data_IF_194945249947
#
_entry.id   IF_194945249947
#
_cell.length_a   1.000
_cell.length_b   1.000
_cell.length_c   1.000
_cell.angle_alpha   90.00
_cell.angle_beta   90.00
_cell.angle_gamma   90.00
#
_symmetry.space_group_name_H-M   'P 1'
#
loop_
_entity.id
_entity.type
_entity.pdbx_description
1 polymer ?
#
# COMPACT_ATOMS: atom_id res chain seq x y z
N UNK A 1 2.04 3.51 -18.60
CA UNK A 1 0.88 3.49 -18.03
C UNK A 1 1.41 3.71 -16.29
N UNK A 2 0.89 4.82 -15.78
CA UNK A 2 1.61 4.26 -14.13
C UNK A 2 0.62 3.38 -13.21
N UNK A 3 1.47 2.72 -12.52
CA UNK A 3 0.80 1.69 -11.87
C UNK A 3 1.14 2.42 -10.31
N UNK A 4 -0.17 1.80 -9.70
CA UNK A 4 0.32 2.01 -7.45
C UNK A 4 1.14 0.99 -7.67
N UNK A 5 2.03 1.81 -6.53
CA UNK A 5 3.41 1.16 -5.94
C UNK A 5 2.63 0.99 -4.26
N UNK A 6 2.55 -0.63 -3.96
CA UNK A 6 2.81 -0.44 -2.48
C UNK A 6 4.03 -1.08 -1.77
N UNK A 7 4.70 -0.21 -1.16
CA UNK A 7 6.19 -0.21 -0.46
C UNK A 7 6.28 -0.49 0.59
N UNK A 8 7.05 -1.57 1.06
CA UNK A 8 7.37 -1.60 2.77
C UNK A 8 8.91 -1.38 2.91
N UNK A 9 9.28 0.07 3.34
CA UNK A 9 10.17 0.58 3.53
C UNK A 9 10.66 0.39 4.87
N UNK A 10 11.92 0.05 5.11
CA UNK A 10 13.02 -0.32 6.18
C UNK A 10 13.92 0.56 6.51
N UNK A 11 14.22 0.93 7.68
CA UNK A 11 14.99 1.77 8.04
C UNK A 11 15.36 1.86 9.62
N UNK A 12 16.24 2.58 9.83
CA UNK A 12 16.29 3.52 11.11
C UNK A 12 15.83 4.65 11.89
N UNK A 13 15.10 4.38 13.22
CA UNK A 13 14.32 5.76 13.92
C UNK A 13 15.26 6.21 14.92
N UNK A 14 15.77 7.38 15.25
CA UNK A 14 16.45 7.69 16.48
C UNK A 14 16.23 6.86 17.99
N UNK A 15 15.13 6.75 18.05
CA UNK A 15 14.61 6.55 19.78
C UNK A 15 13.90 4.62 19.24
N UNK A 16 14.27 3.91 18.23
CA UNK A 16 13.66 2.70 18.21
C UNK A 16 15.11 1.97 18.44
N UNK A 17 14.80 0.77 19.03
CA UNK A 17 15.96 -0.39 19.41
C UNK A 17 16.34 -0.63 18.10
N UNK A 18 15.42 -1.56 17.66
CA UNK A 18 15.34 -1.88 16.23
C UNK A 18 15.03 -1.58 15.01
N UNK A 19 15.05 -2.11 13.95
CA UNK A 19 14.58 -1.54 12.80
C UNK A 19 13.25 -1.11 13.04
N UNK A 20 12.86 -0.51 12.19
CA UNK A 20 11.16 0.06 11.89
C UNK A 20 11.04 -0.10 10.65
N UNK A 21 9.37 -0.07 10.15
CA UNK A 21 9.21 -0.68 8.73
C UNK A 21 7.79 0.37 8.92
N UNK A 22 7.33 1.02 7.48
CA UNK A 22 6.32 1.52 7.15
C UNK A 22 5.70 0.71 6.08
N UNK A 23 4.45 0.88 5.00
CA UNK A 23 4.30 0.78 4.31
C UNK A 23 3.48 2.17 3.54
N UNK A 24 4.35 2.55 2.30
CA UNK A 24 3.66 3.66 1.89
C UNK A 24 3.39 3.16 0.00
N UNK A 25 2.48 3.74 -0.19
CA UNK A 25 1.92 3.90 -1.76
C UNK A 25 2.55 5.30 -2.53
N UNK A 26 2.60 4.85 -3.30
CA UNK A 26 3.66 5.39 -4.78
C UNK A 26 2.99 5.18 -5.70
N UNK A 27 3.17 6.38 -6.94
CA UNK A 27 2.83 6.52 -8.38
C UNK A 27 3.58 6.66 -8.72
N UNK A 28 4.14 5.68 -10.39
CA UNK A 28 5.15 6.10 -11.06
C UNK A 28 4.88 5.39 -12.44
N UNK A 29 5.60 4.92 -13.51
CA UNK A 29 5.67 3.89 -14.72
C UNK A 29 6.57 2.51 -14.20
N UNK A 30 7.50 2.76 -13.51
CA UNK A 30 8.58 2.20 -12.72
C UNK A 30 8.41 2.16 -11.20
N UNK A 31 9.15 1.65 -10.22
CA UNK A 31 9.58 1.10 -9.21
C UNK A 31 10.74 2.36 -8.97
N UNK A 32 11.65 2.24 -9.56
CA UNK A 32 12.84 3.40 -9.40
C UNK A 32 12.36 4.58 -9.59
N UNK A 33 11.04 5.39 -10.62
CA UNK A 33 10.37 6.67 -10.68
C UNK A 33 9.44 7.23 -9.23
N UNK A 34 9.21 6.20 -8.91
CA UNK A 34 8.77 6.41 -7.11
C UNK A 34 10.12 6.61 -6.01
N UNK A 35 11.27 6.71 -6.32
CA UNK A 35 12.16 6.36 -4.78
C UNK A 35 12.14 8.26 -4.60
N UNK A 36 11.89 9.10 -5.21
CA UNK A 36 11.95 10.58 -4.36
C UNK A 36 10.07 10.69 -3.52
N UNK A 37 9.24 9.93 -3.89
CA UNK A 37 7.87 10.14 -3.42
C UNK A 37 8.51 8.68 -1.62
N UNK A 38 8.58 7.87 -2.08
CA UNK A 38 9.58 7.02 -0.90
C UNK A 38 10.11 8.00 0.18
N UNK A 39 11.40 8.44 -0.29
CA UNK A 39 12.21 9.28 0.43
C UNK A 39 11.48 10.36 1.06
N UNK A 40 10.40 11.13 0.55
CA UNK A 40 9.97 11.90 1.43
C UNK A 40 8.71 11.36 2.15
N UNK A 41 8.50 10.50 2.31
CA UNK A 41 7.59 9.92 2.59
C UNK A 41 7.94 9.18 3.82
N UNK A 42 9.12 8.69 3.66
CA UNK A 42 9.70 8.23 5.10
C UNK A 42 10.35 8.81 6.31
N UNK A 43 9.21 8.72 7.40
CA UNK A 43 9.12 9.08 8.85
C UNK A 43 10.45 9.08 9.85
N UNK A 44 11.58 8.49 9.32
CA UNK A 44 12.80 8.02 10.00
C UNK A 44 14.22 8.26 9.55
N UNK A 45 15.00 8.09 10.02
CA UNK A 45 16.70 8.74 9.66
C UNK A 45 16.68 8.10 7.88
N UNK A 46 17.25 9.48 7.11
CA UNK A 46 17.21 9.03 5.69
C UNK A 46 18.51 7.67 5.32
N UNK A 47 19.12 8.15 6.76
CA UNK A 47 20.48 7.17 6.28
C UNK A 47 19.87 5.55 6.34
N UNK A 48 20.49 5.12 5.39
CA UNK A 48 20.05 3.35 5.50
C UNK A 48 18.65 3.14 5.58
N UNK A 49 17.80 3.83 4.48
CA UNK A 49 16.71 3.69 4.16
C UNK A 49 16.86 2.75 2.89
N UNK A 50 15.52 1.66 2.76
CA UNK A 50 16.08 0.44 2.06
C UNK A 50 14.33 -0.14 1.87
N UNK A 51 13.98 -0.92 0.81
CA UNK A 51 12.41 -1.54 0.36
C UNK A 51 13.31 -2.82 0.81
N UNK A 52 12.14 -3.56 1.41
CA UNK A 52 11.99 -5.07 1.99
C UNK A 52 11.18 -5.04 1.04
N UNK A 53 10.08 -4.84 0.67
CA UNK A 53 8.95 -5.55 -0.11
C UNK A 53 8.39 -4.10 -1.06
N UNK A 54 8.10 -4.80 -2.47
CA UNK A 54 7.27 -4.03 -3.31
C UNK A 54 5.95 -4.48 -3.64
N UNK A 55 4.96 -4.07 -4.59
CA UNK A 55 3.97 -4.82 -5.13
C UNK A 55 3.34 -3.45 -6.00
N UNK A 56 3.61 -4.46 -7.55
CA UNK A 56 3.12 -3.02 -8.70
C UNK A 56 1.58 -3.51 -8.70
N UNK A 57 0.44 -2.82 -8.67
CA UNK A 57 -0.72 -2.58 -8.64
C UNK A 57 -1.02 -1.97 -10.21
N UNK A 58 -1.85 -2.75 -11.21
CA UNK A 58 -2.27 -2.87 -12.09
C UNK A 58 -3.85 -2.27 -12.03
N UNK A 59 -4.60 -3.43 -11.18
CA UNK A 59 -6.11 -3.44 -10.79
C UNK A 59 -6.13 -4.40 -9.84
N UNK A 60 -7.37 -4.88 -9.42
CA UNK A 60 -7.74 -5.35 -8.22
C UNK A 60 -9.25 -6.23 -8.69
N UNK A 61 -9.05 -7.39 -8.38
CA UNK A 61 -10.26 -8.30 -8.05
C UNK A 61 -11.41 -8.19 -6.66
N UNK A 62 -12.72 -7.56 -6.89
CA UNK A 62 -13.00 -7.74 -5.67
C UNK A 62 -14.40 -8.02 -5.85
N UNK A 63 -15.16 -9.09 -5.07
CA UNK A 63 -16.62 -9.47 -5.52
C UNK A 63 -16.84 -9.94 -6.36
N UNK A 64 -15.89 -10.67 -7.13
CA UNK A 64 -15.88 -10.92 -8.62
C UNK A 64 -15.99 -10.53 -9.98
N UNK A 65 -15.98 -9.04 -9.41
CA UNK A 65 -15.53 -8.16 -10.44
C UNK A 65 -13.86 -7.56 -10.66
N UNK A 66 -13.51 -7.63 -11.72
CA UNK A 66 -11.75 -7.05 -12.07
C UNK A 66 -12.03 -5.40 -12.31
N UNK A 67 -11.43 -4.59 -11.63
CA UNK A 67 -10.84 -3.52 -11.68
C UNK A 67 -9.55 -3.04 -12.47
N UNK A 68 -9.44 -2.45 -12.89
CA UNK A 68 -7.87 -1.59 -13.66
C UNK A 68 -8.40 0.06 -13.24
N UNK A 69 -6.86 0.41 -12.82
CA UNK A 69 -6.28 1.56 -11.96
C UNK A 69 -6.15 2.43 -13.38
N UNK A 70 -7.00 3.69 -12.92
CA UNK A 70 -6.49 4.52 -13.45
C UNK A 70 -6.56 5.58 -13.26
N UNK A 71 -5.71 7.00 -13.24
CA UNK A 71 -5.40 7.91 -12.62
C UNK A 71 -5.85 9.22 -12.96
N UNK A 72 -6.73 10.15 -12.32
CA UNK A 72 -7.08 11.54 -13.35
C UNK A 72 -7.41 12.24 -11.78
N UNK A 73 -7.59 13.77 -12.31
CA UNK A 73 -7.48 14.93 -11.86
C UNK A 73 -9.16 15.04 -11.26
N UNK A 74 -10.25 14.50 -11.69
CA UNK A 74 -11.38 14.53 -11.30
C UNK A 74 -11.88 13.70 -9.71
N UNK A 75 -12.22 14.68 -8.92
CA UNK A 75 -12.23 13.77 -7.65
C UNK A 75 -13.38 13.14 -7.57
N UNK A 76 -13.45 11.64 -7.23
CA UNK A 76 -14.67 10.61 -7.43
C UNK A 76 -15.42 11.33 -6.61
N UNK A 77 -16.89 10.85 -7.01
CA UNK A 77 -18.01 10.86 -6.75
C UNK A 77 -18.42 10.32 -5.06
N UNK A 78 -19.21 11.20 -4.14
CA UNK A 78 -19.33 10.56 -2.72
C UNK A 78 -20.00 8.93 -2.50
N UNK A 79 -20.87 8.53 -3.87
CA UNK A 79 -21.21 7.54 -4.11
C UNK A 79 -20.22 6.50 -4.70
N UNK A 80 -19.24 6.70 -5.44
CA UNK A 80 -18.64 5.73 -6.04
C UNK A 80 -17.35 5.16 -5.38
N UNK A 81 -17.34 4.08 -5.45
CA UNK A 81 -16.13 3.16 -4.83
C UNK A 81 -14.72 4.39 -4.85
N UNK A 82 -14.20 3.72 -3.68
CA UNK A 82 -12.56 4.09 -3.54
C UNK A 82 -12.22 2.46 -3.51
N UNK A 83 -10.34 3.04 -3.82
CA UNK A 83 -9.79 1.70 -2.91
C UNK A 83 -9.10 2.06 -1.78
N UNK A 84 -9.05 1.01 -1.03
CA UNK A 84 -8.58 1.08 0.57
C UNK A 84 -7.21 0.10 0.52
N UNK A 85 -6.37 0.36 1.35
CA UNK A 85 -5.32 -0.29 1.89
C UNK A 85 -5.36 -0.67 3.28
N UNK A 86 -5.85 -1.63 3.61
CA UNK A 86 -5.76 -2.33 4.72
C UNK A 86 -4.73 -2.78 5.20
N UNK A 87 -4.35 -2.58 6.89
CA UNK A 87 -3.48 -3.69 7.74
C UNK A 87 -3.92 -3.84 8.21
N UNK A 88 -4.07 -5.41 8.42
CA UNK A 88 -4.72 -6.29 9.27
C UNK A 88 -3.46 -6.88 10.20
N UNK A 89 -3.46 -7.03 11.11
CA UNK A 89 -2.52 -7.43 12.01
C UNK A 89 -2.99 -8.70 13.10
N UNK A 90 -2.26 -9.95 13.73
CA UNK A 90 -2.39 -11.25 13.87
C UNK A 90 -1.33 -11.57 14.47
N UNK A 91 -1.63 -12.90 15.55
CA UNK A 91 -0.30 -13.74 16.07
C UNK A 91 -0.33 -15.10 16.16
N UNK A 92 0.88 -15.52 15.75
CA UNK A 92 0.53 -17.21 15.70
C UNK A 92 1.77 -17.34 17.08
N UNK A 93 1.19 -18.52 17.42
CA UNK A 93 1.75 -19.07 18.69
C UNK A 93 3.65 -19.45 19.18
N UNK A 94 3.58 -20.09 17.43
CA UNK A 94 4.75 -20.82 17.44
C UNK A 94 6.10 -19.32 16.96
N UNK A 95 5.26 -17.97 16.97
CA UNK A 95 6.40 -17.06 16.31
C UNK A 95 6.54 -15.65 17.56
N UNK A 96 7.60 -15.48 17.60
CA UNK A 96 7.69 -14.37 18.36
C UNK A 96 7.59 -12.81 17.42
N UNK A 97 6.72 -11.99 18.07
CA UNK A 97 6.09 -10.79 16.93
C UNK A 97 4.24 -10.73 16.34
N UNK A 98 4.25 -9.89 15.79
CA UNK A 98 2.98 -9.46 14.83
C UNK A 98 3.35 -9.92 13.65
N UNK A 99 1.97 -10.73 13.16
CA UNK A 99 1.97 -10.89 11.81
C UNK A 99 1.32 -9.96 11.30
N UNK A 100 1.12 -9.27 9.85
CA UNK A 100 0.81 -8.57 9.54
C UNK A 100 0.39 -8.78 7.78
N UNK A 101 -0.44 -8.30 7.35
CA UNK A 101 -0.92 -8.58 6.23
C UNK A 101 -1.93 -7.39 5.37
N UNK A 102 -1.53 -7.14 4.35
CA UNK A 102 -1.92 -5.12 3.90
C UNK A 102 -2.61 -6.12 2.54
N UNK A 103 -3.83 -5.52 2.39
CA UNK A 103 -4.86 -6.37 1.41
C UNK A 103 -5.59 -4.89 0.88
N UNK A 104 -5.78 -4.86 -0.70
CA UNK A 104 -6.44 -3.75 -1.17
C UNK A 104 -7.91 -4.30 -1.06
N UNK A 105 -9.05 -3.77 -1.07
CA UNK A 105 -10.20 -3.74 -1.30
C UNK A 105 -10.72 -2.26 -1.88
N UNK A 106 -12.41 -2.99 -2.25
CA UNK A 106 -12.71 -1.69 -3.34
C UNK A 106 -13.81 -1.23 -2.03
N UNK A 107 -14.18 -0.05 -1.73
CA UNK A 107 -15.61 0.12 -0.97
C UNK A 107 -16.03 1.27 -0.91
N UNK A 108 -17.16 1.70 -0.49
CA UNK A 108 -17.46 3.25 -0.44
C UNK A 108 -17.14 4.15 0.60
N UNK A 109 -16.44 3.85 1.42
CA UNK A 109 -16.33 4.54 2.75
C UNK A 109 -15.30 3.39 3.51
N UNK A 110 -14.94 4.02 4.49
CA UNK A 110 -13.42 3.35 5.64
C UNK A 110 -14.37 2.18 6.54
N UNK A 111 -15.73 2.23 6.58
CA UNK A 111 -16.59 1.61 7.35
C UNK A 111 -16.83 -0.01 6.83
N UNK A 112 -17.13 0.01 5.47
CA UNK A 112 -17.17 -0.65 4.68
C UNK A 112 -15.52 -1.45 4.47
N UNK A 113 -14.72 -0.74 4.12
CA UNK A 113 -13.72 -1.09 3.72
C UNK A 113 -13.07 -1.93 4.65
N UNK A 114 -13.22 -1.85 5.99
CA UNK A 114 -12.92 -2.28 7.04
C UNK A 114 -13.25 -3.85 7.12
N UNK A 115 -14.80 -3.80 6.92
CA UNK A 115 -15.30 -5.16 7.28
C UNK A 115 -14.96 -5.91 6.24
N UNK A 116 -14.68 -4.96 4.82
CA UNK A 116 -14.44 -6.27 3.55
C UNK A 116 -13.01 -6.78 3.94
N UNK A 117 -12.31 -6.22 4.56
CA UNK A 117 -10.78 -5.98 4.81
C UNK A 117 -11.44 -7.17 5.83
N UNK A 118 -11.78 -7.75 6.80
CA UNK A 118 -11.53 -8.75 7.83
C UNK A 118 -11.84 -10.07 7.15
N UNK A 119 -12.50 -10.26 6.05
CA UNK A 119 -12.33 -11.56 5.21
C UNK A 119 -10.77 -12.45 5.02
N UNK A 120 -9.90 -11.16 4.91
CA UNK A 120 -8.59 -11.64 4.82
C UNK A 120 -7.98 -12.29 5.64
N UNK A 121 -8.31 -12.17 6.88
CA UNK A 121 -7.44 -12.50 8.11
C UNK A 121 -7.63 -13.98 8.08
N UNK A 122 -5.78 -14.27 8.00
CA UNK A 122 -5.51 -15.87 8.08
C UNK A 122 -6.20 -16.60 9.20
N UNK A 123 -6.68 -17.76 8.83
CA UNK A 123 -8.11 -18.11 9.78
C UNK A 123 -7.14 -18.86 10.97
N UNK A 124 -5.40 -18.71 11.12
CA UNK A 124 -4.83 -19.70 12.17
C UNK A 124 -4.12 -18.43 12.65
N UNK A 125 -4.57 -17.21 12.47
CA UNK A 125 -4.31 -16.09 13.49
C UNK A 125 -4.81 -16.24 14.52
N UNK A 126 -4.19 -15.90 15.74
CA UNK A 126 -5.14 -15.53 17.25
C UNK A 126 -4.63 -13.90 17.55
N UNK A 127 -5.63 -13.40 18.23
CA UNK A 127 -6.24 -11.61 18.36
C UNK A 127 -6.53 -11.12 16.73
N UNK A 128 -6.84 -11.67 15.87
CA UNK A 128 -6.67 -11.18 14.82
C UNK A 128 -6.97 -9.01 15.20
N UNK A 129 -6.90 -8.28 14.38
CA UNK A 129 -7.48 -6.89 14.36
C UNK A 129 -6.58 -6.26 13.22
N UNK A 130 -7.47 -4.94 13.04
CA UNK A 130 -7.39 -4.12 12.12
C UNK A 130 -6.94 -2.93 12.62
N UNK A 131 -5.03 -2.74 12.26
CA UNK A 131 -4.62 -1.94 12.61
C UNK A 131 -4.89 -0.47 11.99
N UNK A 132 -5.07 -0.41 10.71
CA UNK A 132 -5.06 0.65 9.74
C UNK A 132 -6.14 0.62 8.67
N UNK A 133 -7.26 1.36 8.15
CA UNK A 133 -7.56 1.49 6.84
C UNK A 133 -7.12 2.77 6.69
N UNK A 134 -6.83 2.65 5.06
CA UNK A 134 -5.98 3.87 4.45
C UNK A 134 -6.59 4.04 2.81
N UNK A 135 -7.18 5.10 3.17
CA UNK A 135 -7.69 5.67 1.55
C UNK A 135 -6.64 5.77 0.52
N UNK A 136 -6.38 5.36 -0.77
CA UNK A 136 -4.92 5.26 -1.16
C UNK A 136 -4.99 6.38 -1.65
N UNK A 137 -5.83 7.50 -2.29
CA UNK A 137 -6.13 8.41 -2.72
C UNK A 137 -5.57 9.90 -1.50
N UNK A 138 -6.04 9.53 -0.39
CA UNK A 138 -5.13 10.49 0.53
C UNK A 138 -3.88 9.99 0.86
N UNK A 139 -3.13 9.21 0.85
CA UNK A 139 -1.75 8.72 1.11
C UNK A 139 -0.44 9.39 -0.50
N UNK A 140 -1.36 9.40 -1.40
CA UNK A 140 -0.85 9.94 -3.04
C UNK A 140 -0.19 11.52 -2.50
N UNK A 141 1.01 11.83 -3.04
CA UNK A 141 1.66 13.14 -3.37
C UNK A 141 0.81 13.73 -4.37
N UNK A 142 0.00 14.65 -4.01
CA UNK A 142 -0.95 15.69 -5.20
C UNK A 142 -0.04 15.73 -6.03
N UNK A 143 1.17 16.25 -6.09
CA UNK A 143 2.38 17.26 -7.51
C UNK A 143 2.79 16.27 -8.30
N UNK A 144 2.66 14.83 -8.23
CA UNK A 144 2.99 13.75 -9.46
C UNK A 144 2.04 13.95 -10.38
N UNK A 145 2.61 13.87 -11.92
CA UNK A 145 2.32 14.20 -12.95
C UNK A 145 0.98 13.37 -13.55
N UNK A 146 0.45 12.38 -12.50
CA UNK A 146 -0.17 10.92 -13.14
C UNK A 146 -1.72 11.41 -12.51
N UNK A 147 -1.79 12.33 -11.78
CA UNK A 147 -3.38 12.50 -11.29
C UNK A 147 -3.68 12.26 -10.13
N UNK A 148 -4.84 13.53 -9.41
CA UNK A 148 -4.73 13.57 -7.85
C UNK A 148 -5.67 12.13 -7.44
N UNK A 149 -6.46 11.45 -8.25
CA UNK A 149 -7.28 10.60 -7.37
C UNK A 149 -6.90 9.68 -8.64
N UNK A 150 -7.07 8.05 -7.81
CA UNK A 150 -7.23 6.84 -8.59
C UNK A 150 -9.00 6.27 -8.76
N UNK A 151 -9.37 6.16 -9.93
CA UNK A 151 -10.41 5.89 -10.57
C UNK A 151 -10.53 4.65 -10.92
N UNK A 152 -11.11 3.65 -10.31
CA UNK A 152 -11.65 2.18 -10.13
C UNK A 152 -12.43 2.21 -12.02
N UNK A 153 -11.91 1.67 -12.70
CA UNK A 153 -12.93 0.94 -13.94
C UNK A 153 -13.11 -0.36 -14.02
N UNK A 154 -14.14 -0.89 -14.07
CA UNK A 154 -14.62 -2.32 -14.33
C UNK A 154 -14.28 -2.51 -15.88
N UNK A 155 -13.15 -3.77 -15.59
CA UNK A 155 -12.67 -4.22 -16.98
C UNK A 155 -11.16 -5.16 -16.38
N UNK A 156 -10.64 -5.74 -17.48
CA UNK A 156 -9.77 -6.49 -16.88
C UNK A 156 -7.72 -6.10 -17.12
N UNK A 157 -7.27 -6.11 -16.27
CA UNK A 157 -6.12 -5.42 -16.17
C UNK A 157 -4.61 -6.46 -16.43
N UNK A 158 -3.24 -6.24 -16.30
CA UNK A 158 -2.10 -6.78 -16.67
C UNK A 158 -2.04 -7.41 -14.97
N UNK A 159 -1.37 -8.68 -14.37
CA UNK A 159 -1.03 -9.25 -13.82
C UNK A 159 -0.45 -8.67 -13.02
N UNK A 160 -0.60 -8.20 -11.74
CA UNK A 160 0.33 -7.57 -10.65
C UNK A 160 1.63 -8.59 -10.30
N UNK A 161 2.42 -7.66 -10.07
CA UNK A 161 3.75 -8.05 -9.65
C UNK A 161 4.09 -7.66 -7.95
N UNK A 162 4.99 -8.37 -7.38
CA UNK A 162 5.42 -8.33 -6.02
C UNK A 162 6.40 -9.10 -6.06
N UNK A 163 7.26 -8.93 -5.21
CA UNK A 163 8.50 -9.44 -4.47
C UNK A 163 8.72 -9.09 -3.29
N UNK A 164 9.50 -9.58 -2.38
CA UNK A 164 10.42 -9.55 -1.17
C UNK A 164 11.75 -9.27 -1.66
N UNK A 165 12.80 -8.49 -1.22
CA UNK A 165 13.85 -7.74 -1.77
C UNK A 165 15.02 -7.16 -0.26
N UNK A 166 15.58 -6.36 -0.70
CA UNK A 166 16.14 -5.89 0.09
C UNK A 166 17.17 -4.46 -0.66
N UNK A 167 16.51 -4.20 -1.22
CA UNK A 167 17.28 -2.45 -2.13
C UNK A 167 17.28 -0.90 -1.59
N UNK A 168 18.34 -0.75 -1.05
CA UNK A 168 19.21 0.39 -0.61
C UNK A 168 18.76 1.63 -1.41
N UNK A 169 18.13 3.00 -0.53
CA UNK A 169 17.50 4.04 -1.47
C UNK A 169 18.50 5.26 -0.89
N UNK A 170 20.05 4.90 -0.97
CA UNK A 170 21.06 5.84 -0.57
C UNK A 170 20.81 6.36 -1.23
N UNK A 171 21.13 8.02 -0.89
CA UNK A 171 21.55 8.91 -1.51
C UNK A 171 22.45 9.15 -2.17
N UNK A 172 22.54 8.41 -3.22
CA UNK A 172 23.89 8.98 -4.46
C UNK A 172 24.03 10.66 -4.05
N UNK A 173 25.49 10.86 -4.04
CA UNK A 173 25.59 11.88 -3.42
C UNK A 173 25.36 13.41 -4.02
#
# INVERSE_FOLDING_TARGET
MPSLFIVMLGGRHARANTEVHDVVLAVGDALEETYPQLKQAWFAEPKGLHIDAWAQINGVEFEGKSYYLKFTDAQPNQSENRLYLINLGGYDPREFGELHRYVLVVAQNPMVAKQCGKAYFAQHWQKQHTDRVLEVDDCLVIDQVYGRYVQLVEGSFSANRWENTYLTLDSDV
#
